data_IF_961345257567
#
_entry.id   IF_961345257567
#
_cell.length_a   1.000
_cell.length_b   1.000
_cell.length_c   1.000
_cell.angle_alpha   90.00
_cell.angle_beta   90.00
_cell.angle_gamma   90.00
#
_symmetry.space_group_name_H-M   'P 1'
#
loop_
_entity.id
_entity.type
_entity.pdbx_description
1 polymer ?
#
# COMPACT_ATOMS: atom_id res chain seq x y z
N UNK A 1 -0.74 6.28 -2.51
CA UNK A 1 -1.64 6.44 -2.61
C UNK A 1 -2.33 6.16 -1.03
N UNK A 2 -3.01 6.49 -0.24
CA UNK A 2 -3.71 6.13 0.87
C UNK A 2 -5.32 5.54 1.50
N UNK A 3 -5.88 4.81 1.69
CA UNK A 3 -7.21 5.07 2.05
C UNK A 3 -7.91 4.67 3.54
N UNK A 4 -8.41 5.28 3.71
CA UNK A 4 -9.53 5.35 5.06
C UNK A 4 -10.56 5.46 4.97
N UNK A 5 -11.35 3.77 4.97
CA UNK A 5 -12.65 3.63 4.56
C UNK A 5 -13.49 3.47 5.92
N UNK A 6 -12.46 3.98 6.97
CA UNK A 6 -13.17 3.50 8.68
C UNK A 6 -13.74 1.94 8.61
N UNK A 7 -15.33 2.05 9.49
CA UNK A 7 -15.34 0.28 9.30
C UNK A 7 -15.80 -0.30 8.33
N UNK A 8 -15.31 -1.08 7.30
CA UNK A 8 -15.24 -0.98 6.37
C UNK A 8 -15.78 -2.55 6.00
N UNK A 9 -16.66 -2.79 5.33
CA UNK A 9 -18.14 -4.01 5.24
C UNK A 9 -17.68 -4.22 3.48
N UNK A 10 -17.28 -5.96 3.25
CA UNK A 10 -17.33 -6.25 1.67
C UNK A 10 -17.44 -7.53 1.76
N UNK A 11 -17.97 -8.07 0.54
CA UNK A 11 -18.14 -9.19 0.14
C UNK A 11 -16.79 -9.66 -1.13
N UNK A 12 -16.05 -11.06 -0.34
CA UNK A 12 -15.13 -11.77 -1.07
C UNK A 12 -15.85 -13.21 -1.63
N UNK A 13 -15.55 -13.21 -2.84
CA UNK A 13 -15.68 -14.47 -3.40
C UNK A 13 -14.74 -15.76 -2.88
N UNK A 14 -14.92 -17.12 -2.52
CA UNK A 14 -14.38 -17.88 -1.94
C UNK A 14 -14.37 -18.96 -3.28
N UNK A 15 -13.56 -19.39 -3.53
CA UNK A 15 -14.18 -21.39 -4.17
C UNK A 15 -14.54 -22.22 -3.30
N UNK A 16 -15.66 -22.80 -3.41
CA UNK A 16 -15.86 -24.14 -2.33
C UNK A 16 -15.21 -24.82 -2.60
N UNK A 17 -14.48 -25.90 -1.88
CA UNK A 17 -13.34 -27.27 -2.19
C UNK A 17 -14.59 -28.28 -2.34
N UNK A 18 -15.02 -28.90 -3.10
CA UNK A 18 -15.85 -29.82 -2.71
C UNK A 18 -15.62 -30.96 -3.04
N UNK A 19 -15.09 -31.62 -1.42
CA UNK A 19 -14.62 -32.99 -1.00
C UNK A 19 -15.21 -33.83 -2.17
N UNK A 20 -14.97 -34.68 -2.89
CA UNK A 20 -15.42 -35.94 -3.65
C UNK A 20 -16.30 -36.76 -2.60
N UNK A 21 -17.25 -36.66 -2.11
CA UNK A 21 -17.63 -38.59 -1.67
C UNK A 21 -17.31 -39.62 -2.51
N UNK A 22 -16.15 -39.99 -1.93
CA UNK A 22 -15.58 -41.41 -2.82
C UNK A 22 -17.16 -42.79 -2.10
N UNK A 23 -18.34 -42.94 -3.19
CA UNK A 23 -19.09 -43.79 -3.48
C UNK A 23 -18.39 -44.72 -4.58
N UNK A 24 -18.48 -45.83 -4.30
CA UNK A 24 -18.04 -47.29 -4.84
C UNK A 24 -18.27 -47.62 -6.56
N UNK A 25 -17.43 -48.24 -6.97
CA UNK A 25 -17.93 -49.66 -7.87
C UNK A 25 -18.98 -49.48 -9.10
N UNK A 26 -17.94 -49.24 -10.49
CA UNK A 26 -18.53 -50.45 -11.42
C UNK A 26 -19.06 -49.57 -12.71
N UNK A 27 -18.45 -50.46 -13.74
CA UNK A 27 -18.12 -49.88 -15.24
C UNK A 27 -18.19 -48.92 -16.09
N UNK A 28 -17.12 -49.38 -17.28
CA UNK A 28 -16.87 -48.74 -17.94
C UNK A 28 -17.44 -48.26 -19.29
N UNK A 29 -17.96 -47.18 -19.48
CA UNK A 29 -18.14 -46.64 -20.81
C UNK A 29 -18.09 -44.97 -20.23
N UNK A 30 -17.74 -44.03 -21.54
CA UNK A 30 -17.46 -42.87 -22.18
C UNK A 30 -17.47 -41.46 -21.04
N UNK A 31 -16.22 -41.37 -20.99
CA UNK A 31 -15.66 -40.38 -20.44
C UNK A 31 -16.15 -38.92 -20.77
N UNK A 32 -17.33 -38.68 -20.53
CA UNK A 32 -17.25 -36.85 -21.16
C UNK A 32 -16.75 -36.26 -19.50
N UNK A 33 -15.46 -35.39 -20.36
CA UNK A 33 -15.35 -34.61 -18.94
C UNK A 33 -16.70 -33.76 -18.71
N UNK A 34 -16.99 -34.07 -17.41
CA UNK A 34 -17.55 -33.26 -16.62
C UNK A 34 -16.82 -32.28 -16.15
N UNK A 35 -16.96 -30.61 -17.00
CA UNK A 35 -16.35 -29.60 -16.14
C UNK A 35 -17.39 -29.41 -14.85
N UNK A 36 -16.51 -29.54 -13.85
CA UNK A 36 -16.96 -28.90 -12.53
C UNK A 36 -17.27 -27.50 -12.55
N UNK A 37 -18.63 -27.78 -12.53
CA UNK A 37 -18.68 -25.68 -11.93
C UNK A 37 -18.10 -25.80 -10.49
N UNK A 38 -17.72 -24.98 -10.56
CA UNK A 38 -16.78 -24.54 -8.98
C UNK A 38 -17.87 -23.65 -8.73
N UNK A 39 -18.33 -24.06 -7.54
CA UNK A 39 -19.46 -23.48 -6.77
C UNK A 39 -18.88 -22.28 -6.19
N UNK A 40 -19.30 -21.05 -6.27
CA UNK A 40 -18.93 -19.86 -5.45
C UNK A 40 -19.54 -19.46 -4.24
N UNK A 41 -18.91 -19.03 -3.28
CA UNK A 41 -19.72 -18.29 -2.26
C UNK A 41 -19.15 -17.29 -1.67
N UNK A 42 -20.15 -15.93 -1.81
CA UNK A 42 -20.11 -14.60 -1.17
C UNK A 42 -19.79 -14.95 0.02
N UNK A 43 -18.47 -14.40 1.10
CA UNK A 43 -18.20 -14.30 2.30
C UNK A 43 -18.04 -12.85 2.46
N UNK A 44 -19.03 -11.87 3.55
CA UNK A 44 -19.38 -10.86 3.94
C UNK A 44 -17.84 -11.48 5.44
N UNK A 45 -17.07 -9.94 5.46
CA UNK A 45 -16.17 -9.24 6.07
C UNK A 45 -15.86 -8.44 6.29
N UNK A 46 -15.20 -7.72 7.24
CA UNK A 46 -14.90 -6.40 7.99
C UNK A 46 -13.36 -5.98 8.03
N UNK A 47 -12.77 -4.87 7.85
CA UNK A 47 -11.49 -4.31 7.90
C UNK A 47 -11.82 -3.10 8.68
N UNK A 48 -11.23 -2.45 9.31
CA UNK A 48 -10.74 -1.44 9.94
C UNK A 48 -9.71 -0.39 9.87
N UNK A 49 -9.51 0.78 8.91
CA UNK A 49 -8.65 1.80 8.78
C UNK A 49 -8.59 2.91 10.01
N UNK A 50 -7.14 3.11 9.91
CA UNK A 50 -6.70 4.15 10.82
C UNK A 50 -7.04 5.46 10.02
N UNK A 51 -6.61 6.76 10.68
CA UNK A 51 -6.75 7.78 10.41
C UNK A 51 -5.35 8.09 9.71
N UNK A 52 -5.40 8.82 8.42
CA UNK A 52 -3.86 9.47 8.16
C UNK A 52 -3.35 10.23 9.41
N UNK A 53 -3.65 10.53 10.00
CA UNK A 53 -2.50 11.73 10.96
C UNK A 53 -2.02 10.46 11.78
N UNK A 54 -2.81 9.16 12.30
CA UNK A 54 -2.27 8.59 13.61
C UNK A 54 -1.18 7.29 12.23
N UNK A 55 -1.32 7.26 10.78
CA UNK A 55 -0.42 6.71 9.78
C UNK A 55 0.73 7.67 9.57
N UNK A 56 0.91 9.23 9.79
CA UNK A 56 1.73 9.77 9.36
C UNK A 56 2.54 9.90 10.83
N UNK A 57 2.12 9.52 11.88
CA UNK A 57 3.18 10.00 13.41
C UNK A 57 3.21 8.64 14.24
N UNK A 58 2.98 7.84 13.38
CA UNK A 58 4.23 6.20 13.81
C UNK A 58 5.29 6.86 14.82
N UNK A 59 5.54 5.85 15.84
CA UNK A 59 6.29 6.29 16.57
C UNK A 59 7.41 4.93 16.51
N UNK A 60 8.67 4.92 15.66
CA UNK A 60 9.47 3.65 16.12
C UNK A 60 10.58 3.39 16.73
N UNK A 61 10.34 3.80 17.49
CA UNK A 61 11.42 3.91 19.46
C UNK A 61 11.43 2.25 20.07
N UNK A 62 9.92 1.60 19.81
CA UNK A 62 9.60 0.75 20.65
C UNK A 62 10.15 -0.92 19.97
N UNK A 63 10.55 -1.67 20.56
CA UNK A 63 11.16 -2.93 19.85
C UNK A 63 10.08 -3.76 18.55
N UNK A 64 9.10 -3.52 19.01
CA UNK A 64 7.67 -4.42 17.73
C UNK A 64 8.22 -3.22 16.82
N UNK A 65 8.45 -1.98 16.54
CA UNK A 65 8.36 -0.90 15.73
C UNK A 65 9.90 -1.09 15.17
N UNK A 66 10.97 -1.15 15.86
CA UNK A 66 11.83 -1.45 14.82
C UNK A 66 11.73 -2.22 14.03
N UNK A 67 11.21 -3.70 14.31
CA UNK A 67 11.15 -5.42 13.52
C UNK A 67 10.18 -4.86 12.37
N UNK A 68 9.26 -3.98 12.69
CA UNK A 68 8.48 -3.00 11.74
C UNK A 68 9.38 -2.45 10.64
N UNK A 69 9.95 -1.26 10.90
CA UNK A 69 10.83 -0.85 10.70
C UNK A 69 11.30 -1.05 8.90
N UNK A 70 12.10 -2.67 10.19
CA UNK A 70 12.99 -2.82 8.66
C UNK A 70 12.33 -3.57 7.54
N UNK A 71 10.89 -3.48 7.53
CA UNK A 71 10.02 -4.35 6.47
C UNK A 71 9.00 -3.09 5.44
N UNK A 72 9.31 -1.88 6.56
CA UNK A 72 8.46 -1.01 6.12
C UNK A 72 9.14 -0.42 4.54
N UNK A 73 8.57 -0.29 3.83
CA UNK A 73 9.15 0.25 2.28
C UNK A 73 9.87 2.01 2.93
N UNK A 74 10.76 2.17 2.21
CA UNK A 74 11.70 3.39 2.11
C UNK A 74 10.80 4.81 1.78
N UNK A 75 10.25 4.03 0.88
CA UNK A 75 8.86 5.31 0.24
C UNK A 75 8.08 6.13 1.08
N UNK A 76 7.87 5.30 2.26
CA UNK A 76 7.11 6.27 3.34
C UNK A 76 7.73 7.49 4.09
N UNK A 77 8.90 6.93 4.30
CA UNK A 77 9.97 8.17 4.54
C UNK A 77 10.08 9.55 3.26
N UNK A 78 10.15 9.00 2.40
CA UNK A 78 10.28 9.92 1.34
C UNK A 78 9.26 10.40 1.30
N UNK A 79 8.14 10.09 1.55
CA UNK A 79 6.78 10.82 1.44
C UNK A 79 6.56 11.77 2.50
N UNK A 80 6.91 11.44 3.75
CA UNK A 80 7.11 12.45 5.07
C UNK A 80 7.90 13.51 4.76
N UNK A 81 9.53 13.45 3.94
CA UNK A 81 10.27 14.62 3.24
C UNK A 81 9.48 15.32 2.70
N UNK A 82 9.05 15.13 1.58
CA UNK A 82 8.24 15.30 0.22
C UNK A 82 6.93 16.47 1.13
N UNK A 83 6.15 15.56 2.37
CA UNK A 83 5.17 16.60 2.77
C UNK A 83 5.67 17.77 3.56
N UNK A 84 6.97 17.43 4.36
CA UNK A 84 7.54 18.45 5.22
C UNK A 84 7.97 19.26 4.37
N UNK A 85 8.41 19.24 3.00
CA UNK A 85 9.04 19.89 1.64
C UNK A 85 7.98 20.57 1.27
N UNK A 86 6.48 20.33 1.28
CA UNK A 86 5.39 21.01 0.60
C UNK A 86 4.93 22.26 1.73
N UNK A 87 5.40 21.43 3.25
CA UNK A 87 4.64 22.37 4.03
C UNK A 87 5.63 23.71 4.23
N UNK A 88 6.44 23.77 3.92
CA UNK A 88 7.48 24.79 4.30
C UNK A 88 7.76 25.81 2.94
N UNK A 89 7.81 25.23 2.04
CA UNK A 89 8.02 25.66 0.79
C UNK A 89 6.81 25.66 0.23
N UNK A 90 5.22 25.64 0.29
CA UNK A 90 3.81 26.00 -0.33
C UNK A 90 3.94 25.15 -1.11
N UNK A 91 4.82 24.55 -2.31
CA UNK A 91 5.08 24.14 -3.49
C UNK A 91 5.39 22.65 -3.28
N UNK A 92 5.23 21.68 -4.20
CA UNK A 92 6.16 20.59 -4.49
C UNK A 92 7.61 21.23 -5.26
N UNK A 93 8.70 20.33 -5.25
CA UNK A 93 9.96 19.94 -5.68
C UNK A 93 10.02 20.47 -7.22
N UNK A 94 10.32 21.28 -7.76
CA UNK A 94 10.51 22.19 -9.31
C UNK A 94 11.35 21.42 -10.09
N UNK A 95 11.63 21.00 -11.12
CA UNK A 95 12.61 20.65 -11.95
C UNK A 95 13.66 22.57 -12.56
N UNK A 96 12.92 23.65 -12.06
CA UNK A 96 12.98 25.11 -12.70
C UNK A 96 14.40 25.19 -11.14
N UNK A 97 14.17 24.64 -10.18
CA UNK A 97 14.57 25.10 -8.82
C UNK A 97 15.35 23.81 -8.39
N UNK A 98 15.76 23.26 -9.42
CA UNK A 98 16.25 21.78 -8.89
C UNK A 98 17.40 21.91 -7.66
N UNK A 99 18.06 22.65 -7.99
CA UNK A 99 19.69 22.71 -7.46
C UNK A 99 19.23 23.15 -6.05
N UNK A 100 18.52 24.52 -6.01
CA UNK A 100 17.86 24.96 -4.45
C UNK A 100 17.40 23.46 -3.65
N UNK A 101 15.81 23.00 -4.22
CA UNK A 101 15.29 21.83 -4.02
C UNK A 101 15.46 20.82 -3.80
N UNK A 102 16.92 20.55 -4.40
CA UNK A 102 18.00 19.09 -4.07
C UNK A 102 18.05 19.28 -2.79
N UNK A 103 18.96 20.39 -2.83
CA UNK A 103 19.70 20.81 -1.12
C UNK A 103 18.66 20.67 -0.32
N UNK A 104 17.43 21.39 -0.83
CA UNK A 104 16.45 21.74 0.69
C UNK A 104 16.00 19.88 0.90
N UNK A 105 15.52 19.09 -0.17
CA UNK A 105 15.10 18.38 0.02
C UNK A 105 16.00 17.42 1.36
N UNK A 106 17.80 17.22 0.84
CA UNK A 106 18.50 16.53 1.55
C UNK A 106 18.51 17.15 3.39
N UNK A 107 18.60 18.29 3.13
CA UNK A 107 18.58 18.83 4.66
C UNK A 107 17.12 18.08 5.45
N UNK A 108 15.80 18.73 4.61
CA UNK A 108 15.12 17.91 5.40
C UNK A 108 14.46 16.23 5.29
N UNK A 109 15.25 15.53 4.51
CA UNK A 109 15.49 13.78 4.91
C UNK A 109 16.52 14.04 6.41
N UNK A 110 17.31 15.00 6.24
CA UNK A 110 18.13 14.52 7.45
C UNK A 110 17.54 14.95 9.06
N UNK A 111 16.58 15.99 9.13
CA UNK A 111 15.64 16.60 10.04
C UNK A 111 14.60 15.46 10.44
N UNK A 112 13.99 14.85 9.07
CA UNK A 112 12.66 14.10 8.99
C UNK A 112 13.23 12.82 10.09
N UNK A 113 14.31 11.75 9.45
CA UNK A 113 14.43 10.98 9.73
C UNK A 113 15.05 10.94 11.29
N UNK A 114 15.95 12.13 11.97
CA UNK A 114 16.47 12.67 12.94
C UNK A 114 15.07 12.17 13.93
N UNK A 115 13.84 13.15 13.51
CA UNK A 115 12.88 13.64 14.30
C UNK A 115 11.74 12.25 14.36
N UNK A 116 12.08 11.05 13.96
CA UNK A 116 11.26 9.95 13.51
C UNK A 116 12.13 9.11 14.89
N UNK A 117 13.70 9.13 14.69
CA UNK A 117 14.44 8.78 15.42
C UNK A 117 14.92 7.26 14.08
N UNK A 118 14.91 7.31 13.35
CA UNK A 118 15.28 6.12 12.24
C UNK A 118 16.64 6.63 11.80
N UNK A 119 17.39 5.56 11.03
CA UNK A 119 18.78 5.88 10.47
C UNK A 119 18.51 6.59 9.06
N UNK A 120 19.46 6.99 9.02
CA UNK A 120 19.76 8.54 8.26
C UNK A 120 19.88 7.79 6.64
N UNK A 121 20.34 6.23 6.74
CA UNK A 121 20.44 5.84 5.51
C UNK A 121 18.95 5.11 4.48
N UNK A 122 18.40 4.98 5.46
CA UNK A 122 16.69 4.35 4.90
C UNK A 122 16.54 4.81 3.40
N UNK A 123 16.96 6.66 3.09
CA UNK A 123 16.39 6.91 2.24
C UNK A 123 18.09 7.43 1.48
N UNK A 124 18.01 6.84 0.22
CA UNK A 124 19.27 7.41 -0.58
C UNK A 124 19.39 8.88 -1.06
N UNK A 125 20.58 9.96 -0.82
CA UNK A 125 20.66 10.37 -1.40
C UNK A 125 20.38 10.80 -2.66
N UNK A 126 19.51 10.44 -3.37
CA UNK A 126 18.84 10.91 -5.04
C UNK A 126 17.47 11.04 -4.86
N UNK A 127 17.09 12.13 -5.08
CA UNK A 127 15.73 12.75 -5.62
C UNK A 127 14.92 13.17 -6.39
N UNK A 128 16.22 12.72 -7.81
CA UNK A 128 15.70 13.07 -8.98
C UNK A 128 14.47 12.76 -9.50
N UNK A 129 14.17 11.55 -9.29
CA UNK A 129 12.86 10.95 -9.39
C UNK A 129 11.36 11.67 -8.81
N UNK A 130 12.02 12.93 -7.80
CA UNK A 130 10.75 13.39 -7.18
C UNK A 130 10.43 14.80 -7.72
N UNK A 131 11.02 15.20 -9.04
CA UNK A 131 11.28 16.93 -9.04
C UNK A 131 9.49 16.75 -10.32
N UNK A 132 9.01 15.98 -10.75
CA UNK A 132 8.29 16.18 -11.94
C UNK A 132 6.74 15.00 -11.82
N UNK A 133 5.99 15.26 -11.99
CA UNK A 133 4.91 14.59 -12.41
C UNK A 133 4.86 13.81 -14.21
N UNK A 134 4.86 12.43 -13.83
CA UNK A 134 5.60 11.70 -14.79
C UNK A 134 3.92 10.54 -15.44
N UNK A 135 3.90 11.08 -16.79
CA UNK A 135 2.58 10.73 -17.53
C UNK A 135 2.61 8.80 -17.19
N UNK A 136 3.50 7.77 -17.48
CA UNK A 136 3.57 6.60 -16.92
C UNK A 136 3.35 6.57 -15.24
N UNK A 137 3.93 7.16 -14.57
CA UNK A 137 3.68 7.23 -13.09
C UNK A 137 2.17 7.16 -12.43
N UNK A 138 1.61 8.21 -13.09
CA UNK A 138 0.42 8.74 -12.71
C UNK A 138 -0.76 7.53 -13.30
N UNK A 139 -0.43 7.17 -14.76
CA UNK A 139 -1.44 5.93 -15.35
C UNK A 139 -1.37 4.94 -14.02
N UNK A 140 0.46 4.66 -13.71
CA UNK A 140 0.03 3.58 -12.78
C UNK A 140 -0.80 3.54 -11.41
N UNK A 141 0.03 4.71 -10.84
CA UNK A 141 -1.07 5.04 -9.69
C UNK A 141 -2.70 5.51 -9.54
N UNK A 142 -2.67 6.15 -10.50
CA UNK A 142 -3.82 6.30 -10.96
C UNK A 142 -5.24 5.16 -11.11
N UNK A 143 -4.40 3.89 -12.13
CA UNK A 143 -5.24 2.62 -12.00
C UNK A 143 -5.71 2.11 -10.61
N UNK A 144 -4.16 2.11 -9.92
CA UNK A 144 -4.74 1.12 -8.50
C UNK A 144 -5.76 2.37 -7.77
N UNK A 145 -5.27 3.44 -7.71
CA UNK A 145 -6.13 4.36 -6.95
C UNK A 145 -7.79 4.37 -7.38
N UNK A 146 -8.01 4.40 -8.95
CA UNK A 146 -9.26 3.97 -9.09
C UNK A 146 -10.11 2.58 -9.03
N UNK A 147 -8.83 1.87 -9.29
CA UNK A 147 -10.01 0.49 -9.26
C UNK A 147 -10.05 -0.16 -7.09
N UNK A 148 -9.14 0.92 -6.55
CA UNK A 148 -9.28 0.86 -5.10
C UNK A 148 -10.50 1.20 -4.74
N UNK A 149 -11.09 2.50 -5.32
CA UNK A 149 -11.93 3.26 -5.08
C UNK A 149 -13.04 2.64 -5.92
N UNK A 150 -13.37 1.62 -7.12
CA UNK A 150 -14.18 1.04 -6.98
C UNK A 150 -14.52 0.02 -6.15
N UNK A 151 -13.64 -0.74 -5.88
CA UNK A 151 -13.79 -1.85 -4.70
C UNK A 151 -14.29 -1.16 -3.55
N UNK A 152 -13.88 0.08 -2.87
CA UNK A 152 -14.77 0.38 -2.12
C UNK A 152 -16.02 0.71 -1.97
N UNK A 153 -16.29 1.71 -3.27
CA UNK A 153 -18.11 1.77 -3.95
C UNK A 153 -18.61 0.76 -4.03
N UNK A 154 -18.33 -0.27 -4.36
CA UNK A 154 -18.71 -1.49 -4.84
C UNK A 154 -19.40 -2.86 -3.51
N UNK A 155 -18.64 -2.33 -2.49
CA UNK A 155 -18.17 -3.32 -1.63
C UNK A 155 -18.03 -4.99 -1.61
N UNK A 156 -17.09 -4.91 -2.49
CA UNK A 156 -16.61 -5.82 -3.30
C UNK A 156 -15.22 -5.91 -3.44
N UNK A 157 -14.64 -7.54 -3.21
CA UNK A 157 -13.10 -8.07 -2.83
C UNK A 157 -12.56 -6.97 -1.80
N UNK A 158 -11.55 -7.57 -1.19
CA UNK A 158 -10.76 -6.41 -0.30
C UNK A 158 -10.31 -5.80 -0.34
N UNK A 159 -10.30 -4.53 -0.22
CA UNK A 159 -9.35 -2.95 -0.22
C UNK A 159 -7.91 -2.92 0.38
N UNK A 160 -6.93 -2.40 -0.36
CA UNK A 160 -5.41 -2.25 0.23
C UNK A 160 -5.88 -1.67 1.35
N UNK A 161 -5.08 -2.16 2.34
CA UNK A 161 -4.66 -1.47 3.76
C UNK A 161 -3.73 -1.10 4.15
N UNK A 162 -3.30 0.03 4.19
CA UNK A 162 -3.39 1.29 3.83
C UNK A 162 -2.61 2.50 2.85
N UNK A 163 -1.48 2.38 2.95
CA UNK A 163 -0.81 2.71 1.97
C UNK A 163 -0.55 2.16 0.42
N UNK A 164 -0.33 2.30 -0.62
CA UNK A 164 0.18 1.78 -1.75
C UNK A 164 1.53 2.67 -2.00
N UNK A 165 2.51 2.36 -2.17
CA UNK A 165 3.95 3.12 -2.67
C UNK A 165 4.21 2.68 -4.18
N UNK A 166 4.69 3.30 -5.08
CA UNK A 166 4.78 2.83 -6.37
C UNK A 166 6.46 3.57 -6.79
N UNK A 167 6.84 2.65 -6.51
CA UNK A 167 8.64 3.26 -7.48
C UNK A 167 8.88 2.50 -9.19
N UNK A 168 8.56 3.86 -9.88
CA UNK A 168 8.54 2.93 -11.12
C UNK A 168 10.34 2.98 -11.14
N UNK A 169 11.29 3.76 -10.76
CA UNK A 169 12.77 3.14 -11.54
C UNK A 169 12.78 1.48 -10.75
N UNK A 170 12.59 0.72 -10.13
CA UNK A 170 12.14 -0.71 -10.00
C UNK A 170 11.15 -1.02 -10.40
N UNK A 171 10.19 -0.64 -10.74
CA UNK A 171 9.03 -0.89 -10.75
C UNK A 171 8.38 -1.86 -10.30
N UNK A 172 8.10 -1.58 -8.93
CA UNK A 172 7.26 -2.29 -7.61
C UNK A 172 6.67 -1.53 -7.38
N UNK A 173 5.73 -1.98 -6.84
CA UNK A 173 4.07 -1.41 -5.60
C UNK A 173 4.38 -2.25 -4.81
N UNK A 174 4.18 -1.89 -3.50
CA UNK A 174 4.09 -2.20 -1.75
C UNK A 174 3.05 -1.70 -1.70
N UNK A 175 2.38 -3.16 -0.93
CA UNK A 175 1.39 -1.96 -0.23
C UNK A 175 1.76 -2.44 1.53
N UNK A 176 1.77 -1.25 1.98
CA UNK A 176 2.00 -0.81 3.53
C UNK A 176 0.49 -1.07 4.37
N UNK A 177 0.82 -1.35 5.64
CA UNK A 177 -0.13 -1.47 6.74
C UNK A 177 0.19 -0.48 7.37
N UNK A 178 0.30 0.40 7.52
CA UNK A 178 0.61 1.64 8.60
C UNK A 178 -0.33 2.42 9.44
N UNK A 179 -0.53 1.08 10.62
CA UNK A 179 -1.70 2.11 11.39
C UNK A 179 -0.85 1.66 13.05
N UNK A 180 -1.10 2.69 13.91
CA UNK A 180 -0.81 2.23 15.32
C UNK A 180 -1.43 0.87 15.49
N UNK A 181 -0.64 -0.35 16.23
CA UNK A 181 -1.32 -1.22 16.94
C UNK A 181 -2.14 -0.80 18.25
N UNK A 182 -3.43 -1.23 17.75
CA UNK A 182 -4.75 -1.05 18.81
C UNK A 182 -4.13 -2.31 19.50
N UNK A 183 -4.10 -1.38 21.17
CA UNK A 183 -3.94 -2.15 22.45
C UNK A 183 -4.80 -3.32 22.41
N UNK A 184 -4.61 -4.95 22.20
CA UNK A 184 -5.40 -5.69 22.20
C UNK A 184 -6.39 -5.72 23.66
#
# INVERSE_FOLDING_TARGET
>A
MFANLGEHEFVEEKTKATKASQEGQGGPDAKKAKLGVAETVLVKKNVHFCLLKDALTLSWSSEGAKAALKRTAPDYFLLQVLFKFRTEKGRDPSPLSYQEDAEALRQMRLAVLASLGVGTDLIVDDFASCFSEMAPVCAVVGGVLSQEAVKALSQRDPPLNNFFFFNGMKGSGVVECLAPTLPS
#
